data_IF_041428677507
#
_entry.id   IF_041428677507
#
_cell.length_a   1.000
_cell.length_b   1.000
_cell.length_c   1.000
_cell.angle_alpha   90.00
_cell.angle_beta   90.00
_cell.angle_gamma   90.00
#
_symmetry.space_group_name_H-M   'P 1'
#
loop_
_entity.id
_entity.type
_entity.pdbx_description
1 polymer ?
#
# COMPACT_ATOMS: atom_id res chain seq x y z
N UNK A 1 -55.99 -26.73 -11.83
CA UNK A 1 -55.15 -27.88 -12.49
C UNK A 1 -53.69 -27.09 -11.20
N UNK A 2 -53.59 -28.11 -10.58
CA UNK A 2 -52.30 -27.26 -9.12
C UNK A 2 -51.62 -29.03 -9.13
N UNK A 3 -49.94 -28.03 -9.82
CA UNK A 3 -49.12 -29.01 -9.98
C UNK A 3 -48.20 -29.16 -8.58
N UNK A 4 -48.52 -30.41 -7.57
CA UNK A 4 -47.87 -30.17 -6.66
C UNK A 4 -46.49 -30.55 -6.58
N UNK A 5 -45.39 -29.81 -6.12
CA UNK A 5 -44.09 -29.83 -6.82
C UNK A 5 -43.78 -30.92 -5.78
N UNK A 6 -43.65 -31.58 -5.44
CA UNK A 6 -42.63 -33.01 -4.62
C UNK A 6 -41.35 -32.14 -4.32
N UNK A 7 -40.71 -32.02 -3.11
CA UNK A 7 -39.43 -31.58 -3.01
C UNK A 7 -38.73 -32.43 -2.04
N UNK A 8 -37.84 -33.45 -3.19
CA UNK A 8 -36.88 -34.42 -2.79
C UNK A 8 -36.08 -34.21 -1.77
N UNK A 9 -35.21 -34.62 -0.66
CA UNK A 9 -34.40 -34.17 0.21
C UNK A 9 -33.27 -34.83 -0.51
N UNK A 10 -31.99 -33.82 -0.48
CA UNK A 10 -30.71 -34.82 -0.42
C UNK A 10 -30.28 -35.45 0.26
N UNK A 11 -29.15 -36.36 -0.05
CA UNK A 11 -28.51 -37.52 0.89
C UNK A 11 -27.80 -37.20 1.15
N UNK A 12 -27.02 -37.73 2.87
CA UNK A 12 -26.14 -37.19 3.86
C UNK A 12 -25.16 -37.37 3.05
N UNK A 13 -23.80 -36.30 3.29
CA UNK A 13 -22.79 -36.63 2.24
C UNK A 13 -22.21 -37.71 3.39
N UNK A 14 -21.76 -38.74 3.06
CA UNK A 14 -20.55 -39.56 3.38
C UNK A 14 -19.03 -39.12 3.60
N UNK A 15 -18.92 -38.93 5.09
CA UNK A 15 -17.71 -38.26 5.73
C UNK A 15 -16.64 -39.61 5.65
N UNK A 16 -15.39 -39.37 4.61
CA UNK A 16 -14.71 -40.42 4.47
C UNK A 16 -13.63 -40.32 5.61
N UNK A 17 -13.03 -40.92 6.32
CA UNK A 17 -11.84 -40.95 7.17
C UNK A 17 -10.79 -40.60 6.62
N UNK A 18 -10.57 -39.32 6.86
CA UNK A 18 -8.73 -38.34 5.93
C UNK A 18 -7.55 -39.50 7.09
N UNK A 19 -6.85 -40.23 5.99
CA UNK A 19 -5.57 -40.63 6.52
C UNK A 19 -4.94 -39.43 6.52
N UNK A 20 -4.30 -38.91 7.54
CA UNK A 20 -3.41 -38.43 8.03
C UNK A 20 -1.97 -38.71 7.05
N UNK A 21 -1.59 -37.89 6.01
CA UNK A 21 -0.43 -38.37 6.17
C UNK A 21 0.75 -38.38 7.31
N UNK A 22 1.89 -38.94 7.54
CA UNK A 22 3.03 -39.31 8.48
C UNK A 22 3.71 -38.27 8.40
N UNK A 23 4.16 -37.41 9.24
CA UNK A 23 4.75 -36.20 9.33
C UNK A 23 5.53 -36.49 8.81
N UNK A 24 6.37 -35.94 7.81
CA UNK A 24 8.09 -35.96 7.24
C UNK A 24 8.67 -34.80 8.71
N UNK A 25 9.72 -35.92 8.90
CA UNK A 25 10.62 -35.10 9.63
C UNK A 25 11.24 -34.40 9.20
N UNK A 26 11.08 -32.82 9.02
CA UNK A 26 12.03 -31.74 8.48
C UNK A 26 13.43 -32.27 8.89
N UNK A 27 14.59 -31.95 7.84
CA UNK A 27 15.80 -32.25 8.24
C UNK A 27 16.11 -30.76 9.33
N UNK A 28 17.37 -30.59 9.96
CA UNK A 28 17.86 -29.50 10.61
C UNK A 28 17.86 -28.09 9.34
N UNK A 29 17.15 -27.63 9.77
CA UNK A 29 17.51 -26.53 9.07
C UNK A 29 18.29 -25.86 9.26
N UNK A 30 19.83 -25.39 8.28
CA UNK A 30 21.00 -24.96 8.24
C UNK A 30 21.08 -23.52 8.73
N UNK A 31 20.43 -22.82 9.54
CA UNK A 31 19.80 -21.69 10.26
C UNK A 31 21.46 -21.29 10.05
N UNK A 32 22.19 -20.10 9.83
CA UNK A 32 23.17 -19.86 9.75
C UNK A 32 23.34 -19.12 11.41
N UNK A 33 24.41 -19.60 12.20
CA UNK A 33 24.47 -19.00 13.83
C UNK A 33 24.36 -17.85 13.33
N UNK A 34 24.00 -16.26 13.90
CA UNK A 34 24.25 -15.15 13.78
C UNK A 34 25.56 -15.23 14.59
N UNK A 35 26.73 -14.65 13.55
CA UNK A 35 27.90 -14.43 13.78
C UNK A 35 28.02 -13.25 13.88
N UNK A 36 28.81 -13.05 14.88
CA UNK A 36 28.92 -11.26 15.67
C UNK A 36 29.58 -10.63 14.24
N UNK A 37 28.86 -9.78 13.48
CA UNK A 37 29.69 -9.07 12.33
C UNK A 37 28.89 -7.27 12.96
N UNK A 38 29.50 -7.18 14.00
CA UNK A 38 29.28 -5.67 14.28
C UNK A 38 29.85 -4.64 13.27
N UNK A 39 29.53 -4.71 12.34
CA UNK A 39 30.10 -3.51 11.20
C UNK A 39 29.42 -2.32 11.71
N UNK A 40 29.63 -1.25 11.64
CA UNK A 40 29.38 0.05 12.05
C UNK A 40 27.85 0.54 11.54
N UNK A 41 26.56 0.22 12.21
CA UNK A 41 25.67 0.78 11.62
C UNK A 41 25.71 2.19 11.56
N UNK A 42 25.53 2.52 10.18
CA UNK A 42 25.43 3.73 9.77
C UNK A 42 24.39 4.32 10.17
N UNK A 43 24.11 5.16 11.07
CA UNK A 43 23.31 5.94 11.69
C UNK A 43 22.51 6.39 10.26
N UNK A 44 21.42 6.54 10.27
CA UNK A 44 20.06 6.77 9.13
C UNK A 44 20.56 8.72 9.32
N UNK A 45 21.64 9.27 8.38
CA UNK A 45 21.21 10.70 7.71
C UNK A 45 19.53 11.02 8.69
N UNK A 46 19.88 12.34 9.16
CA UNK A 46 18.75 12.95 9.82
C UNK A 46 18.20 13.92 8.38
N UNK A 47 16.57 13.26 8.37
CA UNK A 47 16.00 13.84 7.22
C UNK A 47 16.54 15.60 7.10
N UNK A 48 17.05 16.16 5.93
CA UNK A 48 17.06 17.42 5.55
C UNK A 48 15.55 17.83 6.14
N UNK A 49 15.10 18.86 6.82
CA UNK A 49 14.11 19.90 7.15
C UNK A 49 13.96 20.65 5.71
N UNK A 50 13.18 19.71 4.91
CA UNK A 50 12.60 20.37 3.81
C UNK A 50 11.91 21.17 3.99
N UNK A 51 11.47 22.48 4.03
CA UNK A 51 10.13 23.27 3.77
C UNK A 51 9.26 22.75 2.84
N UNK A 52 8.06 22.65 4.08
CA UNK A 52 7.09 21.93 3.73
C UNK A 52 6.45 23.03 2.37
N UNK A 53 5.32 22.32 1.33
CA UNK A 53 5.62 22.74 0.17
C UNK A 53 4.10 23.26 0.26
N UNK A 54 3.68 23.79 -0.52
CA UNK A 54 2.09 24.14 -0.78
C UNK A 54 0.99 23.76 -0.77
N UNK A 55 1.19 22.26 -0.30
CA UNK A 55 -0.04 21.61 0.06
C UNK A 55 -0.17 21.26 2.03
N UNK A 56 0.76 22.14 2.58
CA UNK A 56 0.94 22.24 4.04
C UNK A 56 -0.59 23.22 4.64
N UNK A 57 -1.23 24.20 3.62
CA UNK A 57 -2.50 24.99 4.01
C UNK A 57 -3.66 24.55 3.39
N UNK A 58 -3.74 23.14 2.41
CA UNK A 58 -4.71 22.81 2.08
C UNK A 58 -6.18 22.03 3.14
N UNK A 59 -7.05 22.48 3.09
CA UNK A 59 -8.13 21.73 3.91
C UNK A 59 -8.11 20.15 3.93
N UNK A 60 -7.65 19.92 2.85
CA UNK A 60 -8.26 18.57 2.79
C UNK A 60 -6.46 17.43 3.63
N UNK A 61 -7.27 16.70 4.22
CA UNK A 61 -6.09 15.99 5.45
C UNK A 61 -5.38 15.05 4.07
N UNK A 62 -5.72 14.47 3.26
CA UNK A 62 -4.81 13.25 2.14
C UNK A 62 -3.69 14.42 1.21
N UNK A 63 -4.27 15.77 0.96
CA UNK A 63 -3.24 16.80 0.62
C UNK A 63 -2.02 16.89 1.40
N UNK A 64 -2.32 17.33 2.72
CA UNK A 64 -1.48 17.54 3.81
C UNK A 64 -0.35 16.71 4.05
N UNK A 65 -0.81 15.37 3.85
CA UNK A 65 -0.14 14.09 4.14
C UNK A 65 1.14 14.55 3.30
N UNK A 66 1.27 15.39 1.86
CA UNK A 66 2.29 15.52 1.18
C UNK A 66 2.96 16.67 0.97
N UNK A 67 3.05 17.07 2.31
CA UNK A 67 3.00 18.72 2.46
C UNK A 67 4.74 18.96 2.44
N UNK A 68 5.53 17.30 3.29
CA UNK A 68 6.72 17.23 3.69
C UNK A 68 7.49 16.82 2.19
N UNK A 69 6.52 16.33 1.17
CA UNK A 69 7.51 15.54 -0.12
C UNK A 69 8.01 16.75 -0.49
N UNK A 70 9.23 15.88 -1.13
CA UNK A 70 10.62 16.48 -1.61
C UNK A 70 10.39 17.52 -3.36
N UNK A 71 8.63 16.58 -3.68
CA UNK A 71 8.52 17.63 -5.18
C UNK A 71 7.62 19.20 -4.35
N UNK A 72 7.62 19.87 -5.20
CA UNK A 72 6.87 21.57 -4.90
C UNK A 72 5.45 21.34 -5.57
N UNK A 73 4.90 20.20 -4.73
CA UNK A 73 3.08 19.95 -4.64
C UNK A 73 2.38 21.82 -4.69
N UNK A 74 1.47 21.35 -5.34
CA UNK A 74 0.87 22.92 -5.50
C UNK A 74 -0.62 22.55 -5.53
N UNK A 75 -1.39 23.00 -4.92
CA UNK A 75 -3.18 22.72 -4.91
C UNK A 75 -3.88 22.86 -6.78
N UNK A 76 -4.63 22.57 -7.07
CA UNK A 76 -5.14 22.63 -8.19
C UNK A 76 -5.32 24.30 -8.42
N UNK A 77 -5.11 24.41 -9.50
CA UNK A 77 -5.24 26.17 -9.12
C UNK A 77 -4.36 26.83 -10.57
N UNK A 78 -5.15 28.37 -11.47
CA UNK A 78 -4.69 28.85 -12.00
C UNK A 78 -2.96 28.85 -11.63
N UNK A 79 -2.94 29.16 -10.64
CA UNK A 79 -0.99 29.51 -10.05
C UNK A 79 -0.12 28.40 -10.89
N UNK A 80 -0.31 27.29 -10.68
CA UNK A 80 0.11 26.17 -11.26
C UNK A 80 0.17 25.71 -12.99
N UNK A 81 -0.79 26.64 -13.45
CA UNK A 81 -0.50 26.41 -14.79
C UNK A 81 0.50 28.15 -15.22
N UNK A 82 0.30 28.96 -14.88
CA UNK A 82 1.10 30.15 -15.02
C UNK A 82 2.56 29.83 -14.76
N UNK A 83 2.67 29.07 -13.88
CA UNK A 83 3.90 28.94 -13.68
C UNK A 83 4.64 28.27 -14.36
N UNK A 84 3.91 26.82 -14.80
CA UNK A 84 4.26 26.34 -16.11
C UNK A 84 4.41 26.87 -17.26
N UNK A 85 3.35 27.49 -17.58
CA UNK A 85 3.54 28.35 -19.10
C UNK A 85 4.97 29.58 -18.94
N UNK A 86 5.50 30.02 -17.53
CA UNK A 86 6.30 31.18 -17.14
C UNK A 86 7.75 30.48 -17.43
N UNK A 87 7.60 28.83 -16.74
CA UNK A 87 9.17 28.05 -16.83
C UNK A 87 8.78 27.12 -18.37
N UNK A 88 8.29 27.53 -19.26
CA UNK A 88 8.01 26.67 -20.65
C UNK A 88 8.44 25.29 -20.40
N UNK A 89 7.67 24.68 -19.01
CA UNK A 89 7.79 23.32 -19.01
C UNK A 89 6.32 22.36 -18.69
N UNK A 90 5.82 21.19 -19.04
CA UNK A 90 4.76 20.40 -19.04
C UNK A 90 4.24 20.24 -17.13
N UNK A 91 3.19 20.38 -17.04
CA UNK A 91 2.47 20.17 -15.68
C UNK A 91 2.56 18.71 -15.74
N UNK A 92 2.80 18.36 -14.53
CA UNK A 92 2.40 17.00 -14.11
C UNK A 92 1.14 16.81 -13.23
N UNK A 93 -0.02 16.39 -13.04
CA UNK A 93 -1.37 16.33 -12.80
C UNK A 93 -1.26 14.67 -11.64
N UNK A 94 -1.64 14.62 -10.64
CA UNK A 94 -1.71 13.64 -9.64
C UNK A 94 -3.06 13.74 -8.95
N UNK A 95 -3.88 12.46 -9.15
CA UNK A 95 -4.86 12.53 -8.43
C UNK A 95 -5.31 11.13 -7.36
N UNK A 96 -5.74 11.57 -6.58
CA UNK A 96 -5.64 10.58 -5.33
C UNK A 96 -6.89 11.02 -4.50
N UNK A 97 -7.26 9.71 -3.44
CA UNK A 97 -7.60 10.46 -2.37
C UNK A 97 -7.65 9.09 -1.22
N UNK A 98 -7.82 9.58 -0.03
CA UNK A 98 -7.27 8.87 1.15
C UNK A 98 -7.58 7.61 1.34
N UNK A 99 -8.86 7.27 0.89
CA UNK A 99 -8.68 5.89 0.88
C UNK A 99 -8.25 4.56 -0.38
N UNK A 100 -7.86 5.29 -1.12
CA UNK A 100 -7.11 4.51 -1.82
C UNK A 100 -5.94 4.02 -1.65
N UNK A 101 -5.63 2.70 -1.69
CA UNK A 101 -4.74 1.36 -1.68
C UNK A 101 -3.34 1.77 -2.22
N UNK A 102 -3.49 2.10 -3.72
CA UNK A 102 -2.37 2.52 -4.42
C UNK A 102 -1.66 3.54 -4.31
N UNK A 103 -2.90 4.93 -4.38
CA UNK A 103 -2.02 6.25 -3.66
C UNK A 103 -1.18 6.19 -2.54
N UNK A 104 -1.37 5.07 -1.87
CA UNK A 104 -0.59 5.28 -0.51
C UNK A 104 1.00 4.30 -0.90
N UNK A 105 0.87 3.40 -1.60
CA UNK A 105 2.06 2.53 -1.85
C UNK A 105 3.17 3.67 -3.11
N UNK A 106 2.49 4.04 -3.78
CA UNK A 106 3.51 5.02 -4.69
C UNK A 106 3.96 5.80 -3.89
#
# INVERSE_FOLDING_TARGET
MATSSTSAAPPPCAVTPSRRPRRATRPPSKHPEPGQGGGPVKKPRAPKLRKPNALADAASPYLRQHADNPVDWRPWGPEAFAEARRRDVPVIVSIGYSTCHWCHVM
#
